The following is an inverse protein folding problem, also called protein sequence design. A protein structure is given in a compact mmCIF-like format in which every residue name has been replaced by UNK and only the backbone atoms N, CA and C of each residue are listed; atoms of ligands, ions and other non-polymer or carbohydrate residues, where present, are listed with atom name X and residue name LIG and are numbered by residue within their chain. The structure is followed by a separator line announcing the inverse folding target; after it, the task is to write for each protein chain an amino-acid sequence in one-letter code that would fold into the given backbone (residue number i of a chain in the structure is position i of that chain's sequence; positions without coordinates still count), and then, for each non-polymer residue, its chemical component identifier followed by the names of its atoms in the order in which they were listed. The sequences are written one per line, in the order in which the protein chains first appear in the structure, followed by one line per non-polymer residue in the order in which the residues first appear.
data_IF_224154787864
#
_entry.id   IF_224154787864
#
_cell.length_a   1.000
_cell.length_b   1.000
_cell.length_c   1.000
_cell.angle_alpha   90.00
_cell.angle_beta   90.00
_cell.angle_gamma   90.00
#
_symmetry.space_group_name_H-M   'P 1'
#
loop_
_entity.id
_entity.type
_entity.pdbx_description
1 polymer ?
#
# COMPACT_ATOMS: atom_id res chain seq x y z
N UNK A 1 3.55 4.47 -11.20
CA UNK A 1 2.60 4.82 -10.53
C UNK A 1 3.02 3.20 -9.40
N UNK A 2 2.85 3.27 -8.13
CA UNK A 2 3.06 2.24 -7.02
C UNK A 2 2.40 1.48 -6.89
N UNK A 3 0.89 2.02 -7.01
CA UNK A 3 -0.37 1.19 -7.06
C UNK A 3 -0.29 0.52 -5.63
N UNK A 4 -0.97 -0.77 -5.08
CA UNK A 4 -0.84 -1.46 -3.91
C UNK A 4 0.35 -1.65 -3.13
N UNK A 5 1.65 -1.18 -3.89
CA UNK A 5 3.12 -1.86 -2.96
C UNK A 5 2.82 -0.53 -2.39
N UNK A 6 2.03 1.35 -2.51
CA UNK A 6 2.20 1.87 -1.36
C UNK A 6 1.43 1.11 0.30
N UNK A 7 0.81 0.36 0.28
CA UNK A 7 0.38 -0.24 1.18
C UNK A 7 1.57 -0.50 2.59
N UNK A 8 2.64 -0.53 1.90
CA UNK A 8 3.87 -1.08 2.97
C UNK A 8 4.29 0.50 3.62
N UNK A 9 4.32 1.16 2.78
CA UNK A 9 4.50 2.61 3.25
C UNK A 9 3.53 2.99 4.75
N UNK A 10 2.51 2.64 4.19
CA UNK A 10 1.12 3.44 5.56
C UNK A 10 1.39 1.87 6.73
N UNK A 11 1.06 1.01 6.29
CA UNK A 11 1.49 0.32 7.82
C UNK A 11 2.95 0.10 8.05
N UNK A 12 4.33 0.75 7.62
CA UNK A 12 5.28 1.37 8.53
C UNK A 12 5.24 2.33 8.92
N UNK A 13 4.23 3.40 8.58
CA UNK A 13 3.90 4.68 9.43
C UNK A 13 2.72 4.74 10.28
N UNK A 14 1.76 3.36 10.41
CA UNK A 14 0.90 2.65 11.38
C UNK A 14 2.12 2.36 13.00
N UNK A 15 2.79 1.34 11.84
CA UNK A 15 4.14 0.80 13.13
C UNK A 15 5.05 1.95 14.16
N UNK A 16 5.40 3.25 13.13
CA UNK A 16 5.64 4.26 14.13
C UNK A 16 5.30 4.29 14.86
N UNK A 17 4.14 5.13 14.63
CA UNK A 17 2.89 5.80 15.22
C UNK A 17 2.82 4.52 16.94
N UNK A 18 2.56 3.27 16.79
CA UNK A 18 2.35 2.22 17.80
C UNK A 18 3.90 2.07 18.66
N UNK A 19 5.06 2.24 17.84
CA UNK A 19 6.45 2.18 18.79
C UNK A 19 6.37 4.05 19.55
N UNK A 20 5.69 5.00 19.17
CA UNK A 20 5.45 5.84 19.71
C UNK A 20 4.41 5.97 20.79
N UNK A 21 4.07 4.94 20.59
CA UNK A 21 2.50 4.65 22.12
C UNK A 21 1.08 5.50 21.56
N UNK A 22 1.17 5.86 20.46
CA UNK A 22 0.16 6.59 19.84
C UNK A 22 -0.94 5.96 19.93
N UNK A 23 -1.00 4.96 19.20
CA UNK A 23 -1.45 3.89 18.97
C UNK A 23 -1.24 2.48 19.52
N UNK A 24 -2.18 1.31 18.95
CA UNK A 24 -1.76 0.07 19.38
C UNK A 24 -2.10 -0.92 18.60
N UNK A 25 -1.71 -1.93 18.13
CA UNK A 25 -2.94 -3.30 17.22
C UNK A 25 -3.81 -3.37 17.72
N UNK A 26 -4.42 -2.98 18.70
CA UNK A 26 -5.67 -3.08 19.73
C UNK A 26 -6.59 -1.75 19.42
N UNK A 27 -6.24 -0.92 19.12
CA UNK A 27 -6.63 0.21 18.81
C UNK A 27 -7.68 0.14 17.72
N UNK A 28 -9.01 0.39 18.54
CA UNK A 28 -9.97 -0.09 17.44
C UNK A 28 -10.88 1.62 16.99
N UNK A 29 -10.68 0.78 15.59
CA UNK A 29 -11.85 1.85 14.44
C UNK A 29 -12.81 2.83 15.31
N UNK A 30 -13.30 2.15 16.11
CA UNK A 30 -14.37 3.24 16.49
C UNK A 30 -13.73 4.76 17.15
N UNK A 31 -12.66 4.67 17.70
CA UNK A 31 -12.01 5.99 18.29
C UNK A 31 -11.65 6.59 17.38
N UNK A 32 -11.73 6.70 16.14
CA UNK A 32 -11.12 7.60 14.41
C UNK A 32 -12.79 7.73 13.81
N UNK A 33 -13.56 6.89 13.47
CA UNK A 33 -14.58 6.30 12.72
C UNK A 33 -16.18 5.62 13.07
N UNK A 34 -16.22 6.37 13.96
CA UNK A 34 -17.58 5.65 15.25
C UNK A 34 -18.77 5.35 14.18
N UNK A 35 -19.10 5.91 13.57
CA UNK A 35 -20.51 6.17 12.31
C UNK A 35 -20.23 4.54 11.12
N UNK A 36 -19.18 3.91 11.31
CA UNK A 36 -18.78 3.04 10.49
C UNK A 36 -19.11 1.61 11.39
N UNK A 37 -20.50 1.09 10.64
CA UNK A 37 -20.82 0.20 11.52
C UNK A 37 -20.07 -1.04 11.86
N UNK A 38 -20.18 -1.49 13.16
CA UNK A 38 -19.12 -2.42 13.27
C UNK A 38 -17.50 -2.19 13.79
N UNK A 39 -17.50 -0.93 13.91
CA UNK A 39 -15.92 -0.08 14.07
C UNK A 39 -15.42 -0.13 15.78
N UNK A 40 -16.72 -0.79 16.46
CA UNK A 40 -15.80 -0.97 17.94
C UNK A 40 -15.59 -2.68 18.34
N UNK A 41 -15.42 -3.24 16.69
CA UNK A 41 -15.39 -4.98 17.04
C UNK A 41 -13.86 -4.61 15.79
N UNK A 42 -13.95 -3.84 14.97
CA UNK A 42 -12.55 -3.72 14.29
C UNK A 42 -11.29 -3.33 14.69
N UNK A 43 -10.02 -3.51 14.75
CA UNK A 43 -8.92 -3.25 15.24
C UNK A 43 -7.85 -2.39 14.03
N UNK A 44 -6.90 -1.86 14.33
CA UNK A 44 -5.96 -1.77 13.71
C UNK A 44 -5.36 -2.79 12.96
N UNK A 45 -4.89 -4.20 13.63
CA UNK A 45 -4.41 -5.06 13.00
C UNK A 45 -5.76 -5.85 12.24
N UNK A 46 -6.60 -5.65 12.24
CA UNK A 46 -7.92 -5.77 11.37
C UNK A 46 -8.17 -5.20 10.01
N UNK A 47 -7.47 -4.04 9.87
CA UNK A 47 -7.03 -3.46 8.53
C UNK A 47 -5.85 -3.48 7.94
N UNK A 48 -4.72 -3.69 8.46
CA UNK A 48 -3.80 -4.16 8.31
C UNK A 48 -3.67 -5.41 7.55
N UNK A 49 -4.19 -6.49 7.96
CA UNK A 49 -4.49 -7.90 7.71
C UNK A 49 -5.85 -7.80 6.84
N UNK A 50 -6.65 -6.79 6.49
CA UNK A 50 -7.99 -7.19 5.60
C UNK A 50 -8.81 -8.11 6.08
N UNK A 51 -8.48 -8.38 7.59
CA UNK A 51 -10.03 -9.02 8.45
C UNK A 51 -10.94 -8.31 8.78
N UNK A 52 -11.20 -7.03 8.56
CA UNK A 52 -11.95 -6.05 9.44
C UNK A 52 -13.29 -6.38 8.93
N UNK A 53 -13.74 -6.96 7.68
CA UNK A 53 -15.39 -7.33 7.47
C UNK A 53 -15.34 -6.55 6.56
N UNK A 54 -14.44 -4.75 6.35
CA UNK A 54 -15.15 -3.93 5.51
C UNK A 54 -14.83 -4.36 4.37
N UNK A 55 -15.74 -3.76 3.07
CA UNK A 55 -16.00 -4.18 1.34
C UNK A 55 -16.39 -3.04 0.88
N UNK A 56 -15.34 -3.17 0.00
CA UNK A 56 -15.63 -1.57 -1.36
C UNK A 56 -14.89 -2.14 -2.34
N UNK A 57 -16.00 -2.04 -3.38
CA UNK A 57 -15.55 -1.98 -4.90
C UNK A 57 -14.05 -0.55 -5.17
N UNK A 58 -13.77 -0.80 -6.23
CA UNK A 58 -13.09 0.33 -6.60
C UNK A 58 -13.54 1.58 -7.58
N UNK A 59 -14.93 2.14 -6.57
CA UNK A 59 -15.59 3.18 -7.17
C UNK A 59 -14.44 4.66 -7.71
N UNK A 60 -14.47 4.95 -8.65
CA UNK A 60 -13.56 6.26 -9.40
C UNK A 60 -15.10 7.35 -9.25
N UNK A 61 -14.14 8.25 -8.71
CA UNK A 61 -15.37 9.84 -8.26
C UNK A 61 -15.71 10.63 -9.09
N UNK A 62 -16.54 11.12 -9.69
CA UNK A 62 -17.26 11.79 -10.73
C UNK A 62 -15.73 13.26 -10.82
N UNK A 63 -15.47 13.36 -9.98
CA UNK A 63 -14.36 14.87 -9.74
C UNK A 63 -12.87 14.44 -8.85
N UNK A 64 -11.93 14.78 -9.14
CA UNK A 64 -10.69 14.33 -8.37
C UNK A 64 -10.70 14.75 -6.98
N UNK A 65 -10.61 14.00 -5.77
CA UNK A 65 -10.61 14.51 -4.47
C UNK A 65 -9.30 15.39 -4.28
N UNK A 66 -9.22 16.55 -3.66
CA UNK A 66 -8.77 17.50 -3.43
C UNK A 66 -7.85 17.22 -2.20
N UNK A 67 -7.95 16.76 -1.20
CA UNK A 67 -7.34 16.49 0.26
C UNK A 67 -7.76 14.84 0.84
N UNK A 68 -6.88 14.54 1.83
CA UNK A 68 -6.88 13.28 2.83
C UNK A 68 -8.26 13.05 3.49
N UNK A 69 -9.16 14.33 3.45
CA UNK A 69 -10.45 14.07 4.24
C UNK A 69 -11.08 13.55 3.51
N UNK A 70 -11.04 14.22 2.19
CA UNK A 70 -12.03 13.83 1.22
C UNK A 70 -11.60 12.76 0.76
N UNK A 71 -10.73 11.73 0.53
CA UNK A 71 -10.50 10.97 0.07
C UNK A 71 -11.10 9.58 1.01
N UNK A 72 -10.91 9.67 2.59
CA UNK A 72 -11.68 9.12 3.46
C UNK A 72 -12.96 9.21 3.45
N UNK A 73 -13.07 10.34 3.61
CA UNK A 73 -15.00 10.62 3.36
C UNK A 73 -15.58 9.79 1.94
N UNK A 74 -14.68 9.83 0.96
CA UNK A 74 -15.58 8.67 0.04
C UNK A 74 -15.15 7.39 -0.13
N UNK A 75 -14.33 6.78 0.67
CA UNK A 75 -13.79 5.38 1.06
C UNK A 75 -15.50 5.36 2.41
N UNK A 76 -15.47 6.43 3.01
CA UNK A 76 -16.79 5.79 4.44
C UNK A 76 -18.25 5.57 3.53
N UNK A 77 -18.38 6.62 2.31
CA UNK A 77 -19.97 6.34 1.94
C UNK A 77 -19.88 5.59 0.72
N UNK A 78 -18.84 4.73 0.33
CA UNK A 78 -18.84 3.93 -0.45
C UNK A 78 -18.86 2.03 0.28
N UNK A 79 -18.19 2.14 1.30
CA UNK A 79 -17.90 1.07 2.18
C UNK A 79 -19.28 0.90 2.67
N UNK A 80 -19.10 -0.86 3.07
CA UNK A 80 -20.16 -1.93 3.32
C UNK A 80 -19.50 -2.37 4.53
N UNK A 81 -19.53 -2.61 6.18
CA UNK A 81 -19.01 -2.95 7.06
C UNK A 81 -19.45 -4.32 7.43
N UNK A 82 -19.48 -5.50 7.41
CA UNK A 82 -20.39 -7.03 6.64
C UNK A 82 -20.41 -7.31 8.64
N UNK A 83 -19.28 -7.22 9.80
CA UNK A 83 -19.11 -7.34 11.00
C UNK A 83 -18.80 -9.23 10.84
N UNK A 84 -18.61 -9.47 9.43
CA UNK A 84 -17.61 -10.81 9.56
C UNK A 84 -15.99 -10.61 9.54
N UNK A 85 -15.38 -10.82 10.58
CA UNK A 85 -13.99 -10.27 10.91
C UNK A 85 -13.58 -12.11 9.64
N UNK A 86 -13.24 -11.65 8.65
CA UNK A 86 -12.66 -12.74 7.83
C UNK A 86 -12.03 -11.94 6.86
N UNK A 87 -10.89 -12.65 5.77
CA UNK A 87 -10.01 -11.86 4.97
C UNK A 87 -10.96 -11.96 3.64
N UNK A 88 -10.61 -10.27 3.58
CA UNK A 88 -11.37 -9.85 2.25
C UNK A 88 -10.47 -8.78 1.67
N UNK A 89 -9.74 -8.26 0.75
CA UNK A 89 -8.83 -7.88 0.48
C UNK A 89 -9.58 -6.33 -0.19
N UNK A 90 -9.48 -5.06 0.59
CA UNK A 90 -10.24 -4.09 0.52
C UNK A 90 -9.22 -2.96 0.28
N UNK A 91 -9.50 -1.81 -0.64
CA UNK A 91 -8.93 -0.29 -0.57
C UNK A 91 -8.96 0.13 0.89
N UNK A 92 -10.08 0.23 0.86
CA UNK A 92 -10.83 1.09 2.29
C UNK A 92 -10.10 1.09 3.28
N UNK A 93 -9.74 -0.58 3.94
CA UNK A 93 -8.73 -0.39 4.99
C UNK A 93 -7.50 0.17 4.98
N UNK A 94 -6.70 0.51 4.09
CA UNK A 94 -5.70 1.47 3.98
C UNK A 94 -5.93 2.96 4.01
N UNK A 95 -6.96 3.24 2.97
CA UNK A 95 -7.68 4.73 3.18
C UNK A 95 -7.73 5.17 4.86
N UNK A 96 -8.72 4.15 5.28
CA UNK A 96 -8.73 4.33 6.47
C UNK A 96 -7.51 4.50 7.76
N UNK A 97 -6.94 3.66 7.25
CA UNK A 97 -5.34 3.75 7.81
C UNK A 97 -4.84 4.99 7.56
N UNK A 98 -4.48 5.33 6.81
CA UNK A 98 -4.15 6.86 6.23
C UNK A 98 -4.81 8.09 6.85
N UNK A 99 -6.36 7.91 6.86
CA UNK A 99 -6.54 9.14 7.69
C UNK A 99 -6.81 8.37 9.10
N UNK A 100 -6.19 7.31 9.77
CA UNK A 100 -6.08 7.32 11.12
C UNK A 100 -4.56 8.18 11.35
N UNK A 101 -3.61 8.05 10.56
CA UNK A 101 -2.01 8.92 10.30
C UNK A 101 -2.47 10.14 10.51
N UNK A 102 -3.16 10.80 9.69
CA UNK A 102 -3.38 11.96 9.66
C UNK A 102 -4.62 12.73 11.11
N UNK A 103 -5.00 11.91 11.55
CA UNK A 103 -5.89 12.53 12.84
C UNK A 103 -5.02 11.91 13.82
N UNK A 104 -3.82 11.24 13.96
CA UNK A 104 -3.23 11.33 15.02
C UNK A 104 -2.04 11.80 15.22
N UNK A 105 -1.49 12.84 13.58
CA UNK A 105 -0.03 13.03 14.19
C UNK A 105 -1.20 14.68 13.60
N UNK A 106 -2.38 15.19 13.39
CA UNK A 106 -2.54 16.39 12.74
C UNK A 106 -1.59 16.87 12.01
N UNK A 107 -1.51 15.96 10.83
CA UNK A 107 -0.47 16.42 9.51
C UNK A 107 -1.25 15.70 8.30
N UNK A 108 -1.26 16.23 6.67
CA UNK A 108 -1.21 15.51 6.10
C UNK A 108 -0.65 13.76 5.51
N UNK A 109 -1.07 13.35 5.27
CA UNK A 109 -0.33 12.16 4.94
C UNK A 109 0.64 11.99 4.39
N UNK A 110 0.84 12.90 3.30
CA UNK A 110 2.16 12.92 2.60
C UNK A 110 3.53 13.82 3.37
N UNK A 111 2.77 14.48 4.19
CA UNK A 111 3.83 15.23 5.12
C UNK A 111 4.29 14.51 6.12
N UNK A 112 3.34 13.40 6.96
CA UNK A 112 4.03 12.21 7.48
C UNK A 112 5.08 11.13 6.96
N UNK A 113 4.73 10.74 5.54
CA UNK A 113 5.26 10.05 4.72
C UNK A 113 6.49 10.55 4.18
N UNK A 114 6.95 11.82 3.74
CA UNK A 114 8.05 12.61 3.50
C UNK A 114 8.97 12.82 4.88
N UNK A 115 8.07 13.17 5.93
CA UNK A 115 9.29 13.53 7.29
C UNK A 115 9.99 12.30 7.75
N UNK A 116 8.93 11.30 8.09
CA UNK A 116 9.25 9.98 8.41
C UNK A 116 10.47 8.87 7.88
N UNK A 117 10.18 9.01 6.47
CA UNK A 117 10.44 8.03 5.42
C UNK A 117 11.14 8.47 4.13
N UNK A 118 10.55 9.57 3.31
CA UNK A 118 11.23 9.86 2.06
C UNK A 118 12.48 10.80 2.24
N UNK A 119 12.59 11.40 3.44
CA UNK A 119 13.84 12.60 3.75
C UNK A 119 14.78 11.89 4.21
N UNK A 120 14.27 11.00 5.20
CA UNK A 120 15.43 10.24 5.56
C UNK A 120 16.13 9.31 5.02
N UNK A 121 15.47 8.27 4.11
CA UNK A 121 15.75 7.39 3.35
C UNK A 121 16.04 8.16 1.95
N UNK A 122 16.28 9.21 1.83
CA UNK A 122 16.46 10.13 0.20
C UNK A 122 16.06 9.73 -0.89
N UNK A 123 14.61 9.18 -0.63
CA UNK A 123 13.68 8.70 -1.84
C UNK A 123 13.18 9.79 -2.71
N UNK A 124 13.82 10.09 -3.39
CA UNK A 124 13.71 12.06 -4.04
C UNK A 124 12.92 11.75 -5.02
N UNK A 125 12.64 10.52 -6.13
CA UNK A 125 11.52 10.18 -6.90
C UNK A 125 10.25 9.49 -6.31
N UNK A 126 9.92 9.76 -4.99
CA UNK A 126 8.63 9.33 -4.64
C UNK A 126 7.50 10.44 -3.98
N UNK A 127 6.58 10.75 -4.67
CA UNK A 127 6.01 11.64 -4.54
C UNK A 127 4.17 10.95 -4.51
N UNK A 128 3.45 11.96 -4.56
CA UNK A 128 1.91 11.68 -4.94
C UNK A 128 1.67 12.00 -6.20
N UNK A 129 0.76 11.24 -6.67
CA UNK A 129 0.06 11.51 -8.17
C UNK A 129 -0.44 12.81 -7.96
N UNK A 130 0.02 13.38 -9.02
CA UNK A 130 -0.82 15.32 -8.65
C UNK A 130 -1.12 15.58 -10.28
N UNK A 131 -1.88 16.44 -10.30
CA UNK A 131 -2.15 17.26 -12.09
C UNK A 131 -0.53 17.59 -12.80
N UNK A 132 0.56 18.15 -11.52
CA UNK A 132 1.55 18.33 -11.82
C UNK A 132 2.98 16.96 -12.13
N UNK A 133 2.86 16.17 -11.36
CA UNK A 133 3.74 15.00 -11.39
C UNK A 133 3.22 14.34 -12.50
N UNK A 134 1.83 13.99 -12.80
CA UNK A 134 1.69 13.31 -14.28
C UNK A 134 2.18 13.33 -15.15
N UNK A 135 2.76 14.03 -15.88
CA UNK A 135 3.21 14.71 -16.98
C UNK A 135 5.04 13.76 -17.27
N UNK A 136 5.48 13.34 -15.32
CA UNK A 136 6.59 12.66 -15.06
C UNK A 136 6.59 11.63 -15.34
N UNK A 137 5.31 10.84 -14.65
CA UNK A 137 5.30 9.40 -15.20
C UNK A 137 4.94 8.82 -16.20
N UNK A 138 5.64 7.38 -16.40
CA UNK A 138 6.24 6.64 -17.25
C UNK A 138 4.52 6.47 -18.01
N UNK A 139 3.86 6.55 -19.15
CA UNK A 139 2.92 6.31 -20.04
C UNK A 139 2.77 4.56 -20.16
N UNK A 140 0.99 4.45 -19.70
CA UNK A 140 0.67 3.02 -19.89
C UNK A 140 0.29 2.66 -21.50
N UNK A 141 0.22 1.22 -21.32
CA UNK A 141 -0.42 0.71 -22.40
C UNK A 141 -1.38 -0.16 -22.23
N UNK A 142 -2.56 -0.14 -22.74
CA UNK A 142 -3.36 -1.55 -22.70
C UNK A 142 -3.25 -2.97 -22.68
N UNK A 143 -3.51 -3.97 -22.05
CA UNK A 143 -3.38 -5.06 -22.38
C UNK A 143 -4.00 -5.48 -23.82
N UNK A 144 -2.91 -6.19 -24.54
CA UNK A 144 -3.35 -6.92 -25.56
C UNK A 144 -2.33 -6.96 -27.16
N UNK A 145 -2.85 -7.53 -28.18
CA UNK A 145 -2.23 -7.59 -29.23
C UNK A 145 -2.16 -5.66 -29.81
N UNK A 146 -3.08 -5.03 -29.32
CA UNK A 146 -2.72 -3.39 -30.15
C UNK A 146 -2.16 -2.88 -29.05
N UNK A 147 -1.11 -2.64 -28.95
CA UNK A 147 -0.39 -1.21 -28.19
C UNK A 147 -1.14 0.31 -28.34
N UNK A 148 -2.28 0.01 -27.38
CA UNK A 148 -2.66 1.57 -27.20
C UNK A 148 -2.49 2.34 -26.15
N UNK A 149 -2.63 4.00 -25.96
CA UNK A 149 -2.30 3.88 -24.54
C UNK A 149 -3.15 3.96 -23.43
N UNK A 150 -2.98 3.60 -22.23
CA UNK A 150 -4.14 3.46 -21.60
C UNK A 150 -4.13 4.90 -21.04
N UNK A 151 -5.65 5.84 -20.76
CA UNK A 151 -6.21 6.81 -20.25
C UNK A 151 -6.14 6.60 -18.66
N UNK A 152 -4.95 7.58 -18.05
CA UNK A 152 -4.97 6.92 -16.63
C UNK A 152 -6.30 8.13 -16.04
N UNK A 153 -7.05 7.40 -14.99
CA UNK A 153 -8.04 8.13 -14.19
C UNK A 153 -6.69 8.34 -13.08
N UNK A 154 -7.06 9.93 -12.84
CA UNK A 154 -7.12 11.02 -12.10
C UNK A 154 -7.77 11.12 -10.78
N UNK A 155 -9.31 10.90 -11.12
CA UNK A 155 -10.24 10.81 -10.40
C UNK A 155 -10.51 9.55 -9.50
N UNK A 156 -10.04 7.88 -9.88
CA UNK A 156 -9.34 7.26 -9.55
C UNK A 156 -8.25 7.06 -8.32
N UNK A 157 -7.19 7.34 -9.16
CA UNK A 157 -6.45 7.90 -8.12
C UNK A 157 -6.03 8.84 -6.57
N UNK A 158 -7.23 9.96 -6.97
CA UNK A 158 -7.30 10.50 -5.68
C UNK A 158 -8.29 10.03 -5.28
N UNK A 159 -8.37 8.73 -5.41
CA UNK A 159 -9.37 8.18 -3.93
C UNK A 159 -9.06 7.15 -3.17
N UNK A 160 -7.65 6.80 -3.68
CA UNK A 160 -6.53 5.80 -3.60
C UNK A 160 -5.34 6.34 -2.25
N UNK A 161 -6.16 7.21 -0.90
CA UNK A 161 -5.23 7.67 -0.42
C UNK A 161 -4.54 6.22 0.87
N UNK A 162 -3.44 6.28 0.47
CA UNK A 162 -2.20 5.41 1.71
C UNK A 162 -2.81 4.00 0.91
N UNK A 163 -3.14 3.78 -0.06
CA UNK A 163 -3.02 2.71 -1.21
C UNK A 163 -2.92 2.38 -2.26
N UNK A 164 -2.98 3.36 -3.28
CA UNK A 164 -2.42 3.29 -4.72
C UNK A 164 -2.15 4.70 -5.54
N UNK A 165 -1.81 5.64 -5.04
CA UNK A 165 -1.59 6.78 -5.39
C UNK A 165 -0.47 7.04 -5.18
N UNK A 166 0.43 6.80 -4.89
CA UNK A 166 2.08 7.48 -5.14
C UNK A 166 2.44 6.85 -6.09
N UNK A 167 3.34 7.65 -6.82
CA UNK A 167 4.55 7.40 -8.07
C UNK A 167 5.62 6.84 -6.88
N UNK A 168 6.72 6.57 -7.95
CA UNK A 168 7.89 5.63 -7.62
C UNK A 168 8.97 4.96 -8.35
N UNK A 169 10.42 5.52 -8.13
CA UNK A 169 10.96 4.56 -9.01
C UNK A 169 11.66 2.66 -8.36
N UNK A 170 12.08 2.06 -9.44
CA UNK A 170 12.54 0.97 -8.75
C UNK A 170 13.38 1.04 -7.52
N UNK A 171 14.36 1.65 -7.63
CA UNK A 171 15.83 2.16 -6.70
C UNK A 171 15.12 2.86 -5.37
N UNK A 172 13.99 3.80 -5.40
CA UNK A 172 13.33 4.31 -4.29
C UNK A 172 12.97 3.32 -3.91
N UNK A 173 11.77 2.69 -4.29
CA UNK A 173 11.16 1.19 -3.22
C UNK A 173 12.24 0.25 -2.81
N UNK A 174 13.14 -0.46 -3.72
CA UNK A 174 14.48 -1.06 -3.31
C UNK A 174 15.14 -0.38 -1.80
N UNK A 175 15.53 0.77 -1.89
CA UNK A 175 15.41 1.31 -0.66
C UNK A 175 14.85 1.09 0.33
N UNK A 176 13.57 1.54 -0.16
CA UNK A 176 12.87 1.17 1.24
C UNK A 176 12.94 0.50 2.01
N UNK A 177 12.11 -1.11 1.19
CA UNK A 177 12.39 -2.30 1.59
C UNK A 177 13.47 -2.71 2.40
N UNK A 178 15.00 -2.54 1.77
CA UNK A 178 16.31 -2.59 2.74
C UNK A 178 16.47 -1.79 3.54
N UNK A 179 16.24 -0.79 3.92
CA UNK A 179 15.59 -0.19 5.25
C UNK A 179 14.83 -0.88 6.08
N UNK A 180 14.02 -1.55 5.68
CA UNK A 180 12.95 -2.24 6.64
C UNK A 180 13.80 -4.01 6.89
N UNK A 181 14.74 -4.42 6.29
CA UNK A 181 14.97 -5.21 6.16
C UNK A 181 16.02 -5.65 7.44
N UNK A 182 17.07 -3.99 6.71
CA UNK A 182 18.07 -3.89 7.61
C UNK A 182 18.31 -3.45 9.27
N UNK A 183 16.77 -3.30 9.69
CA UNK A 183 16.34 -2.51 10.40
C UNK A 183 16.56 -0.66 11.30
N UNK A 184 17.35 -0.43 10.16
CA UNK A 184 17.16 1.04 9.98
C UNK A 184 16.28 1.91 10.11
N UNK A 185 14.71 1.62 9.72
CA UNK A 185 13.03 2.54 9.55
C UNK A 185 12.52 1.73 10.84
N UNK A 186 12.40 0.47 11.28
CA UNK A 186 11.68 -0.13 12.40
C UNK A 186 12.57 -1.00 13.32
N UNK A 187 12.46 -0.97 14.06
CA UNK A 187 13.17 -2.20 15.00
C UNK A 187 12.77 -3.62 14.62
N UNK A 188 13.56 -4.90 14.75
CA UNK A 188 13.47 -6.45 14.68
C UNK A 188 11.56 -6.68 15.79
N UNK A 189 11.82 -5.57 16.48
CA UNK A 189 10.20 -6.28 17.50
C UNK A 189 9.30 -5.67 16.82
N UNK A 190 9.10 -4.21 16.21
CA UNK A 190 8.19 -3.91 15.95
C UNK A 190 7.83 -4.22 14.28
N UNK A 191 9.11 -4.69 13.49
CA UNK A 191 9.17 -5.32 12.03
C UNK A 191 8.17 -7.19 12.34
N UNK A 192 8.59 -7.42 13.90
CA UNK A 192 8.28 -9.11 13.92
C UNK A 192 6.17 -8.72 14.17
N UNK A 193 5.78 -7.70 15.19
CA UNK A 193 4.73 -7.32 15.21
C UNK A 193 3.76 -6.56 14.08
N UNK A 194 4.51 -5.77 13.24
CA UNK A 194 3.90 -5.22 12.43
C UNK A 194 3.03 -6.54 11.05
N UNK A 195 4.66 -7.41 10.78
CA UNK A 195 4.74 -8.91 9.97
C UNK A 195 3.45 -10.02 10.51
N UNK A 196 3.22 -10.08 12.10
CA UNK A 196 2.66 -10.49 12.67
C UNK A 196 1.10 -11.45 12.55
N UNK A 197 0.72 -12.09 11.03
CA UNK A 197 -0.61 -12.46 11.21
C UNK A 197 -0.47 -13.89 11.24
N UNK A 198 -1.58 -14.71 11.69
CA UNK A 198 -2.22 -16.15 12.34
C UNK A 198 -2.90 -16.71 11.24
N UNK A 199 -3.95 -15.82 10.75
CA UNK A 199 -4.81 -16.56 10.28
C UNK A 199 -4.84 -16.45 8.35
N UNK A 200 -3.97 -15.26 8.62
CA UNK A 200 -3.76 -15.11 6.45
C UNK A 200 -2.52 -15.25 6.27
N UNK A 201 -1.91 -15.42 4.89
CA UNK A 201 -0.79 -15.34 4.71
C UNK A 201 0.02 -13.46 4.58
N UNK A 202 -0.92 -12.76 4.17
CA UNK A 202 -1.05 -11.43 4.19
C UNK A 202 -1.24 -10.43 5.46
N UNK A 203 0.08 -9.89 5.10
CA UNK A 203 0.23 -8.73 6.64
C UNK A 203 0.23 -7.35 6.14
N UNK A 204 0.35 -5.83 6.56
CA UNK A 204 0.74 -5.11 6.60
C UNK A 204 1.18 -4.74 5.46
N UNK A 205 1.00 -4.88 3.88
CA UNK A 205 1.32 -4.71 2.83
C UNK A 205 1.69 -5.92 1.77
N UNK A 206 2.21 -7.09 2.59
CA UNK A 206 2.75 -8.18 1.98
C UNK A 206 2.19 -9.39 1.95
N UNK A 207 2.36 -10.38 1.15
CA UNK A 207 1.70 -11.75 1.81
C UNK A 207 3.21 -12.61 1.80
N UNK A 208 3.24 -13.19 2.86
CA UNK A 208 4.63 -13.45 3.64
C UNK A 208 4.83 -15.18 2.92
N UNK A 209 5.33 -15.72 3.07
CA UNK A 209 5.76 -17.58 2.40
C UNK A 209 6.76 -18.21 3.36
N UNK A 210 7.46 -19.07 3.84
CA UNK A 210 8.99 -19.91 4.31
C UNK A 210 9.69 -19.03 3.92
N UNK A 211 10.11 -18.69 2.78
CA UNK A 211 12.15 -18.12 2.72
C UNK A 211 11.79 -16.85 2.40
N UNK A 212 10.24 -15.69 2.47
CA UNK A 212 10.58 -14.61 2.11
C UNK A 212 8.70 -14.20 2.10
N UNK A 213 9.38 -12.73 1.06
CA UNK A 213 7.80 -12.03 1.00
C UNK A 213 7.18 -11.56 -0.31
N UNK A 214 6.17 -11.27 -0.71
CA UNK A 214 6.28 -10.43 -2.21
C UNK A 214 4.95 -9.17 -1.94
N UNK A 215 4.50 -7.86 -2.67
CA UNK A 215 3.84 -7.82 -3.13
C UNK A 215 3.32 -7.53 -4.41
N UNK A 216 2.04 -6.98 -4.75
CA UNK A 216 1.69 -6.97 -6.19
C UNK A 216 1.19 -5.95 -6.21
N UNK A 217 0.94 -4.42 -7.23
CA UNK A 217 0.48 -3.65 -7.23
C UNK A 217 0.36 -3.16 -8.78
N UNK A 218 -1.08 -3.55 -8.73
CA UNK A 218 -1.50 -3.11 -10.22
C UNK A 218 -3.14 -1.99 -10.27
N UNK A 219 -2.37 -1.01 -10.65
CA UNK A 219 -4.22 0.10 -11.23
C UNK A 219 -3.57 0.49 -12.44
N UNK A 220 -4.13 1.58 -13.02
CA UNK A 220 -4.42 2.35 -14.16
C UNK A 220 -2.97 2.14 -15.17
N UNK A 221 -3.15 1.06 -15.35
CA UNK A 221 -1.73 0.47 -16.40
C UNK A 221 -0.49 0.33 -16.29
N UNK A 222 -0.50 0.36 -14.95
CA UNK A 222 0.77 0.14 -13.89
C UNK A 222 0.71 -1.33 -13.23
N UNK A 223 2.13 -2.12 -13.74
CA UNK A 223 2.09 -3.32 -13.19
C UNK A 223 3.22 -3.66 -12.38
N UNK A 224 3.09 -3.60 -10.88
CA UNK A 224 4.48 -3.76 -9.97
C UNK A 224 4.57 -5.05 -9.41
N UNK A 225 5.77 -5.65 -9.37
CA UNK A 225 5.64 -6.81 -8.55
C UNK A 225 7.17 -6.64 -7.72
N UNK A 226 7.15 -6.67 -6.43
CA UNK A 226 7.78 -7.31 -5.43
C UNK A 226 8.56 -8.69 -5.24
N UNK A 227 9.19 -8.55 -5.15
CA UNK A 227 9.72 -10.24 -4.79
C UNK A 227 10.78 -10.03 -3.58
N UNK A 228 10.47 -10.79 -2.73
CA UNK A 228 12.48 -10.97 -1.60
C UNK A 228 12.44 -12.29 -1.09
N UNK A 229 13.43 -12.89 -1.51
CA UNK A 229 13.27 -14.21 -1.14
C UNK A 229 14.92 -14.31 -0.28
N UNK A 230 14.87 -14.34 1.19
CA UNK A 230 15.92 -14.63 1.72
C UNK A 230 16.76 -15.90 2.06
N UNK A 231 16.53 -16.70 0.99
CA UNK A 231 17.66 -18.19 0.99
C UNK A 231 18.58 -17.92 0.12
N UNK A 232 18.04 -16.91 -1.15
CA UNK A 232 18.75 -16.18 -2.23
C UNK A 232 19.67 -14.99 -1.93
N UNK A 233 19.05 -14.28 -1.00
CA UNK A 233 19.41 -13.26 -0.94
C UNK A 233 19.39 -12.29 -1.89
N UNK A 234 17.84 -12.25 -2.38
CA UNK A 234 17.58 -11.52 -3.43
C UNK A 234 16.23 -10.45 -3.15
N UNK A 235 16.49 -9.49 -3.25
CA UNK A 235 15.64 -8.48 -3.23
C UNK A 235 15.08 -7.46 -4.14
N UNK A 236 13.94 -8.12 -5.49
CA UNK A 236 13.76 -7.32 -6.24
C UNK A 236 12.17 -6.92 -6.76
N UNK A 237 12.06 -5.77 -7.67
CA UNK A 237 11.09 -5.60 -7.81
C UNK A 237 11.02 -5.44 -9.58
N UNK A 238 9.70 -5.39 -9.95
CA UNK A 238 9.57 -5.54 -11.49
C UNK A 238 8.47 -4.47 -11.95
N UNK A 239 8.54 -3.56 -12.48
CA UNK A 239 7.98 -2.42 -12.80
C UNK A 239 7.23 -2.47 -14.11
N UNK A 240 6.14 -2.63 -14.57
CA UNK A 240 5.89 -2.65 -15.97
C UNK A 240 4.47 -1.60 -16.16
N UNK A 241 4.98 -0.99 -17.52
CA UNK A 241 3.71 -0.28 -17.67
C UNK A 241 2.83 -0.69 -19.00
N UNK A 242 2.71 -1.95 -18.90
CA UNK A 242 2.15 -2.37 -20.14
C UNK A 242 1.14 -3.42 -19.59
N UNK A 243 0.42 -4.02 -19.87
CA UNK A 243 -0.56 -4.85 -19.01
C UNK A 243 0.10 -6.49 -19.29
N UNK A 244 0.21 -6.96 -18.21
CA UNK A 244 0.07 -8.39 -17.94
C UNK A 244 -0.49 -9.17 -17.25
N UNK A 245 -1.04 -10.13 -17.26
CA UNK A 245 -1.38 -11.16 -16.21
C UNK A 245 -0.98 -11.48 -15.22
N UNK A 246 -1.60 -11.28 -14.11
CA UNK A 246 -0.82 -11.59 -12.43
C UNK A 246 0.09 -12.72 -12.52
N UNK A 247 -0.14 -13.97 -13.30
CA UNK A 247 0.40 -14.95 -13.15
C UNK A 247 1.96 -14.60 -14.02
N UNK A 248 1.76 -14.10 -15.32
CA UNK A 248 2.48 -14.10 -16.01
C UNK A 248 3.99 -12.78 -15.27
N UNK A 249 3.67 -11.88 -14.64
CA UNK A 249 4.58 -10.91 -13.86
C UNK A 249 4.79 -11.38 -12.64
N UNK A 250 4.11 -12.18 -11.95
CA UNK A 250 4.95 -13.05 -10.64
C UNK A 250 6.30 -14.12 -11.26
N UNK A 251 5.64 -14.95 -12.85
CA UNK A 251 6.49 -15.85 -12.74
C UNK A 251 7.95 -15.04 -13.54
N UNK A 252 7.40 -13.61 -13.76
CA UNK A 252 9.14 -13.29 -14.98
C UNK A 252 9.35 -13.11 -13.46
N UNK A 253 9.37 -12.32 -12.69
CA UNK A 253 9.58 -11.41 -11.04
C UNK A 253 10.71 -13.02 -10.56
N UNK A 254 9.99 -14.10 -10.72
CA UNK A 254 10.53 -15.62 -9.75
C UNK A 254 11.71 -15.92 -10.80
N UNK A 255 11.74 -15.78 -12.37
CA UNK A 255 12.64 -16.14 -12.96
C UNK A 255 13.64 -15.38 -13.30
N UNK A 256 13.61 -13.67 -12.96
CA UNK A 256 14.53 -12.98 -12.71
C UNK A 256 15.83 -13.62 -11.13
N UNK A 257 14.65 -13.96 -10.49
CA UNK A 257 15.60 -14.28 -9.14
C UNK A 257 16.05 -15.23 -9.44
N UNK A 258 15.72 -16.57 -9.91
CA UNK A 258 16.53 -17.67 -10.15
C UNK A 258 18.09 -17.62 -10.94
N UNK A 259 17.91 -15.98 -12.18
CA UNK A 259 19.17 -15.89 -12.94
C UNK A 259 19.85 -15.28 -12.01
N UNK A 260 19.47 -14.37 -11.33
CA UNK A 260 20.43 -13.81 -9.89
C UNK A 260 20.86 -14.68 -9.10
N UNK A 261 20.51 -16.10 -8.62
CA UNK A 261 20.78 -16.87 -7.85
C UNK A 261 22.07 -17.94 -8.45
N UNK A 262 21.88 -18.21 -9.50
CA UNK A 262 22.59 -18.94 -10.49
C UNK A 262 24.11 -18.12 -10.92
#
# INVERSE_FOLDING_TARGET
MLASLQKSYTATMIQMLIDQKKLSMNTKLSQFYPSIRYSNKITIRNLLDHTSGIQMGEPAPKTMLTNDSSAVMWAINHLKSTGRMQWNYTNANYILLAGIITKVTNQSYMSVLSENILKPLKLRNTAELDSNTINSAAKTYNFGNNVTLHAMSYDLASSELGCGNLYTTPSDYLKFVSALEDNSLLSISSLNELSRNHETAYSAGFYYFSNGQRADGIDNGYYNFYYDDKSEHANMILMLNKGVSDSQGRAMIQELGNIIAS
#
